data_IF_381437074298
#
_entry.id   IF_381437074298
#
_cell.length_a   1.000
_cell.length_b   1.000
_cell.length_c   1.000
_cell.angle_alpha   90.00
_cell.angle_beta   90.00
_cell.angle_gamma   90.00
#
_symmetry.space_group_name_H-M   'P 1'
#
loop_
_entity.id
_entity.type
_entity.pdbx_description
1 polymer ?
#
# COMPACT_ATOMS: atom_id res chain seq x y z
N UNK A 1 30.39 -23.63 18.25
CA UNK A 1 28.63 -23.19 17.26
C UNK A 1 29.38 -24.63 16.06
N UNK A 2 28.41 -25.40 15.64
CA UNK A 2 28.77 -26.66 14.70
C UNK A 2 28.67 -25.40 13.25
N UNK A 3 29.67 -26.19 12.58
CA UNK A 3 30.63 -25.34 11.55
C UNK A 3 28.97 -24.76 10.37
N UNK A 4 27.79 -26.38 10.33
CA UNK A 4 26.78 -26.16 9.29
C UNK A 4 25.90 -24.74 10.07
N UNK A 5 25.81 -24.83 11.55
CA UNK A 5 25.21 -23.24 11.93
C UNK A 5 26.00 -22.01 11.53
N UNK A 6 27.44 -22.28 11.53
CA UNK A 6 28.11 -20.97 11.04
C UNK A 6 28.01 -20.61 9.53
N UNK A 7 27.64 -21.07 8.52
CA UNK A 7 27.17 -21.30 7.07
C UNK A 7 26.45 -20.41 6.91
N UNK A 8 25.20 -21.21 7.42
CA UNK A 8 23.74 -20.55 8.02
C UNK A 8 23.50 -19.12 8.17
N UNK A 9 24.21 -18.80 9.64
CA UNK A 9 24.48 -17.62 9.86
C UNK A 9 25.28 -16.17 9.05
N UNK A 10 26.43 -16.72 8.42
CA UNK A 10 26.93 -15.63 7.43
C UNK A 10 25.84 -15.75 5.88
N UNK A 11 25.34 -16.78 5.61
CA UNK A 11 24.19 -16.65 4.58
C UNK A 11 23.59 -15.76 4.83
N UNK A 12 22.40 -15.77 6.58
CA UNK A 12 21.67 -15.05 6.53
C UNK A 12 22.01 -13.55 6.55
N UNK A 13 23.42 -13.20 7.51
CA UNK A 13 23.83 -12.08 7.84
C UNK A 13 24.20 -11.40 6.07
N UNK A 14 24.85 -11.91 5.34
CA UNK A 14 24.49 -11.32 3.77
C UNK A 14 23.35 -11.12 3.01
N UNK A 15 22.82 -12.59 3.29
CA UNK A 15 21.02 -11.87 2.58
C UNK A 15 20.75 -10.44 3.16
N UNK A 16 20.65 -10.37 4.42
CA UNK A 16 19.87 -9.64 5.21
C UNK A 16 20.69 -8.18 5.00
N UNK A 17 22.11 -8.03 4.62
CA UNK A 17 23.01 -6.63 3.91
C UNK A 17 22.87 -6.37 2.71
N UNK A 18 22.35 -7.27 1.79
CA UNK A 18 21.77 -6.90 0.47
C UNK A 18 20.52 -6.52 0.09
N UNK A 19 19.35 -7.28 1.45
CA UNK A 19 18.09 -6.67 1.70
C UNK A 19 17.85 -5.37 2.16
N UNK A 20 18.67 -4.82 2.35
CA UNK A 20 18.88 -3.51 3.52
C UNK A 20 18.41 -3.83 4.78
N UNK A 21 19.58 -3.51 6.11
CA UNK A 21 19.71 -3.82 7.27
C UNK A 21 19.11 -2.84 7.89
N UNK A 22 18.24 -1.62 7.49
CA UNK A 22 17.70 -0.61 7.51
C UNK A 22 16.44 -0.53 7.74
N UNK A 23 14.88 -0.59 8.81
CA UNK A 23 13.84 -0.33 8.21
C UNK A 23 13.75 0.71 8.66
N UNK A 24 13.22 1.69 7.31
CA UNK A 24 12.47 2.90 7.23
C UNK A 24 11.56 3.27 8.15
N UNK A 25 11.02 4.44 8.83
CA UNK A 25 9.60 4.79 9.67
C UNK A 25 8.75 5.36 8.39
N UNK A 26 7.67 5.08 8.77
CA UNK A 26 6.74 5.63 7.61
C UNK A 26 6.59 7.31 7.96
N UNK A 27 6.47 7.96 6.68
CA UNK A 27 6.46 9.47 7.24
C UNK A 27 4.52 9.88 7.34
N UNK A 28 4.60 9.81 8.49
CA UNK A 28 3.35 10.81 9.22
C UNK A 28 3.09 11.89 9.90
N UNK A 29 3.68 12.73 8.86
CA UNK A 29 4.32 14.09 9.85
C UNK A 29 3.06 15.13 8.91
N UNK A 30 2.43 14.50 8.27
CA UNK A 30 0.58 15.59 7.37
C UNK A 30 -0.19 14.96 8.20
N UNK A 31 -1.25 15.70 7.94
CA UNK A 31 -2.95 15.47 8.08
C UNK A 31 -3.96 15.94 7.65
N UNK A 32 -4.49 14.66 6.54
CA UNK A 32 -3.59 13.23 6.55
C UNK A 32 -2.66 13.07 5.84
N UNK A 33 -1.93 12.02 6.17
CA UNK A 33 -0.47 11.59 5.72
C UNK A 33 -1.38 10.54 4.92
N UNK A 34 -1.19 10.76 3.38
CA UNK A 34 -1.44 9.92 2.32
C UNK A 34 -0.91 8.75 2.07
N UNK A 35 -0.88 7.59 2.11
CA UNK A 35 0.27 6.23 1.57
C UNK A 35 -0.70 5.96 0.38
N UNK A 36 -0.34 6.04 -0.51
CA UNK A 36 -0.51 4.93 -2.17
C UNK A 36 0.00 3.87 -2.32
N UNK A 37 -0.52 2.21 -2.03
CA UNK A 37 -0.70 1.52 -2.32
C UNK A 37 -0.55 0.40 -3.97
N UNK A 38 0.95 0.93 -3.73
CA UNK A 38 1.01 0.13 -5.49
C UNK A 38 1.37 -1.30 -5.57
N UNK A 39 1.71 -2.26 -7.18
CA UNK A 39 2.18 -3.58 -6.83
C UNK A 39 1.72 -4.11 -8.22
N UNK A 40 1.79 -5.12 -8.66
CA UNK A 40 1.28 -6.41 -9.57
C UNK A 40 -0.23 -6.74 -9.20
N UNK A 41 -0.95 -7.18 -9.91
CA UNK A 41 -2.00 -8.19 -9.69
C UNK A 41 -1.35 -9.65 -9.04
N UNK A 42 -2.13 -9.34 -7.74
CA UNK A 42 -2.45 -10.82 -7.08
C UNK A 42 -1.31 -10.29 -5.80
N UNK A 43 -0.26 -9.57 -5.94
CA UNK A 43 0.43 -9.15 -5.00
C UNK A 43 0.45 -9.07 -3.50
N UNK A 44 -0.95 -9.08 -3.38
CA UNK A 44 -1.58 -9.04 -2.13
C UNK A 44 -1.74 -7.77 -1.29
N UNK A 45 -1.99 -6.52 -2.43
CA UNK A 45 -2.27 -4.93 -2.02
C UNK A 45 -2.87 -4.93 -0.85
N UNK A 46 -4.41 -5.69 -1.44
CA UNK A 46 -5.38 -4.82 -0.46
C UNK A 46 -5.35 -5.81 0.95
N UNK A 47 -4.80 -6.81 0.73
CA UNK A 47 -4.55 -7.35 2.43
C UNK A 47 -3.34 -6.82 3.04
N UNK A 48 -2.21 -5.96 2.49
CA UNK A 48 -1.65 -5.57 3.27
C UNK A 48 -1.64 -4.00 3.36
N UNK A 49 -2.62 -3.29 2.77
CA UNK A 49 -3.52 -2.02 2.90
C UNK A 49 -4.25 -2.30 4.09
N UNK A 50 -5.11 -3.63 4.16
CA UNK A 50 -5.09 -4.00 5.85
C UNK A 50 -4.50 -4.00 6.92
N UNK A 51 -3.36 -4.23 6.70
CA UNK A 51 -2.32 -4.90 7.70
C UNK A 51 -1.90 -3.76 8.16
N UNK A 52 -1.56 -2.80 7.26
CA UNK A 52 -0.61 -1.44 7.67
C UNK A 52 -2.30 -0.60 8.31
N UNK A 53 -3.30 -0.90 7.83
CA UNK A 53 -3.99 0.15 8.38
C UNK A 53 -4.00 -0.18 10.24
N UNK A 54 -4.26 -1.32 10.39
CA UNK A 54 -4.54 -2.30 11.67
C UNK A 54 -2.78 -1.58 12.73
N UNK A 55 -1.70 -1.93 11.95
CA UNK A 55 -0.55 -1.50 12.40
C UNK A 55 -0.61 0.12 12.59
N UNK A 56 -0.68 1.10 11.89
CA UNK A 56 -0.68 2.40 12.45
C UNK A 56 -1.75 2.73 13.28
N UNK A 57 -3.14 1.81 13.22
CA UNK A 57 -4.11 2.17 14.37
C UNK A 57 -3.38 1.54 15.69
N UNK A 58 -2.67 0.62 15.67
CA UNK A 58 -2.79 -0.07 17.07
C UNK A 58 -1.19 0.22 17.64
N UNK A 59 -0.30 0.30 16.84
CA UNK A 59 1.17 0.59 16.73
C UNK A 59 1.47 1.62 16.88
N UNK A 60 1.09 2.70 16.19
CA UNK A 60 1.27 4.43 15.79
C UNK A 60 0.35 4.94 16.33
N UNK A 61 -0.94 4.57 17.08
CA UNK A 61 -1.88 5.50 17.99
C UNK A 61 -2.66 6.23 16.81
N UNK A 62 -2.61 5.75 15.67
CA UNK A 62 -3.43 6.79 14.29
C UNK A 62 -4.35 6.24 13.83
N UNK A 63 -5.48 7.33 13.63
CA UNK A 63 -6.75 7.57 12.92
C UNK A 63 -6.40 7.07 11.65
N UNK A 64 -7.41 5.99 11.14
CA UNK A 64 -7.23 5.87 10.14
C UNK A 64 -8.04 5.72 9.08
N UNK A 65 -8.27 6.06 7.67
CA UNK A 65 -8.97 5.74 6.59
C UNK A 65 -8.76 5.36 5.37
N UNK A 66 -9.26 4.27 4.48
CA UNK A 66 -9.36 3.51 3.59
C UNK A 66 -10.01 3.74 2.39
N UNK A 67 -9.51 4.02 1.18
CA UNK A 67 -10.53 4.07 0.02
C UNK A 67 -9.86 3.10 -1.07
N UNK A 68 -10.88 2.32 -1.78
CA UNK A 68 -9.88 1.64 -3.18
C UNK A 68 -10.21 2.45 -4.28
N UNK A 69 -9.20 2.69 -5.19
CA UNK A 69 -9.76 3.17 -6.04
C UNK A 69 -9.87 1.74 -7.63
N UNK A 70 -9.35 0.42 -7.24
CA UNK A 70 -9.60 -0.32 -8.11
C UNK A 70 -10.89 -0.98 -8.12
N UNK A 71 -11.27 0.05 -9.29
CA UNK A 71 -12.65 -0.32 -10.32
C UNK A 71 -12.94 -1.39 -10.70
N UNK A 72 -11.88 -2.18 -10.97
CA UNK A 72 -11.79 -3.23 -12.27
C UNK A 72 -12.19 -4.76 -11.43
N UNK A 73 -12.14 -4.40 -10.10
CA UNK A 73 -12.31 -5.23 -9.64
C UNK A 73 -13.21 -5.42 -7.88
N UNK A 74 -14.39 -4.83 -8.53
CA UNK A 74 -15.60 -4.65 -7.38
C UNK A 74 -15.48 -5.88 -6.26
N UNK A 75 -15.51 -7.14 -6.24
CA UNK A 75 -14.73 -7.60 -5.16
C UNK A 75 -13.67 -7.74 -4.23
N UNK A 76 -12.75 -6.67 -4.67
CA UNK A 76 -11.38 -6.03 -4.09
C UNK A 76 -11.81 -4.99 -3.06
N UNK A 77 -12.85 -4.05 -3.48
CA UNK A 77 -13.45 -3.17 -2.90
C UNK A 77 -14.09 -3.92 -2.09
N UNK A 78 -15.05 -4.90 -1.90
CA UNK A 78 -15.92 -5.45 -0.71
C UNK A 78 -15.04 -5.62 0.25
N UNK A 79 -13.85 -6.89 -0.81
CA UNK A 79 -13.35 -7.30 0.61
C UNK A 79 -12.31 -6.07 1.53
N UNK A 80 -11.84 -5.37 0.96
CA UNK A 80 -11.06 -4.18 1.36
C UNK A 80 -11.94 -3.58 2.70
N UNK A 81 -13.58 -3.31 2.29
CA UNK A 81 -14.65 -2.53 3.25
C UNK A 81 -14.90 -3.89 4.49
N UNK A 82 -14.77 -4.99 4.08
CA UNK A 82 -14.83 -5.94 5.30
C UNK A 82 -14.21 -5.99 5.96
N UNK A 83 -12.71 -5.92 5.67
CA UNK A 83 -11.41 -5.79 5.93
C UNK A 83 -11.35 -5.02 7.10
N UNK A 84 -11.82 -3.67 6.38
CA UNK A 84 -11.87 -2.52 7.66
C UNK A 84 -12.83 -2.52 9.02
N UNK A 85 -13.82 -3.09 8.35
CA UNK A 85 -15.37 -2.99 9.56
C UNK A 85 -14.63 -3.76 10.35
N UNK A 86 -13.95 -5.06 9.90
CA UNK A 86 -13.75 -6.17 11.07
C UNK A 86 -12.31 -5.79 11.58
N UNK A 87 -12.06 -4.80 11.92
CA UNK A 87 -10.63 -4.26 12.64
C UNK A 87 -10.99 -2.27 12.62
N UNK A 88 -12.33 -2.25 12.81
CA UNK A 88 -12.62 -0.34 13.23
C UNK A 88 -11.97 0.33 12.94
N UNK A 89 -11.82 0.00 11.58
CA UNK A 89 -11.02 1.00 10.25
C UNK A 89 -11.97 1.69 9.94
N UNK A 90 -11.95 3.25 9.61
CA UNK A 90 -12.75 3.94 8.70
C UNK A 90 -12.97 3.51 7.24
N UNK A 91 -13.48 3.05 6.69
CA UNK A 91 -13.86 3.01 5.05
C UNK A 91 -14.64 4.13 4.53
N UNK A 92 -13.54 4.76 3.30
CA UNK A 92 -14.65 5.68 2.78
C UNK A 92 -14.79 4.75 0.91
N UNK A 93 -16.03 5.27 0.89
CA UNK A 93 -16.76 4.86 -0.31
C UNK A 93 -16.42 5.43 -1.55
N UNK A 94 -16.15 4.38 -2.43
CA UNK A 94 -15.74 4.86 -3.77
C UNK A 94 -17.09 5.66 -4.47
N UNK A 95 -17.26 7.11 -3.90
CA UNK A 95 -18.72 7.27 -5.22
C UNK A 95 -18.71 7.87 -6.51
N UNK A 96 -18.09 6.90 -7.14
CA UNK A 96 -18.04 6.96 -8.37
C UNK A 96 -16.84 6.53 -8.97
N UNK A 97 -17.11 6.50 -10.83
CA UNK A 97 -16.36 5.55 -11.82
C UNK A 97 -15.22 6.00 -11.55
N UNK A 98 -14.67 7.08 -11.56
CA UNK A 98 -13.46 7.74 -12.31
C UNK A 98 -12.45 7.79 -11.01
N UNK A 99 -11.38 7.40 -11.35
CA UNK A 99 -10.60 7.22 -10.05
C UNK A 99 -10.17 9.22 -9.62
N UNK A 100 -9.70 9.64 -10.43
CA UNK A 100 -9.67 11.26 -9.92
C UNK A 100 -10.54 12.00 -9.25
N UNK A 101 -12.07 11.46 -8.88
CA UNK A 101 -12.95 12.02 -8.34
C UNK A 101 -13.28 11.60 -6.90
N UNK A 102 -13.08 9.93 -6.53
CA UNK A 102 -12.56 9.16 -5.81
C UNK A 102 -11.75 9.66 -5.20
N UNK A 103 -10.14 10.00 -5.29
CA UNK A 103 -9.41 10.37 -4.68
C UNK A 103 -9.64 11.75 -4.39
N UNK A 104 -10.39 12.88 -5.10
CA UNK A 104 -10.29 14.10 -4.23
C UNK A 104 -11.24 14.00 -2.94
N UNK A 105 -12.21 12.64 -3.14
CA UNK A 105 -13.39 12.80 -2.67
C UNK A 105 -13.28 11.87 -1.40
N UNK A 106 -12.22 10.99 -1.52
CA UNK A 106 -11.29 10.51 -0.13
C UNK A 106 -10.46 11.47 0.68
N UNK A 107 -9.76 12.59 0.26
CA UNK A 107 -9.18 13.57 0.83
C UNK A 107 -10.11 14.53 1.45
N UNK A 108 -11.06 15.16 1.10
CA UNK A 108 -11.98 15.58 1.54
C UNK A 108 -12.56 14.74 2.69
N UNK A 109 -12.97 13.70 2.76
CA UNK A 109 -14.02 12.71 3.86
C UNK A 109 -13.05 12.71 4.76
N UNK A 110 -11.62 12.21 4.29
CA UNK A 110 -10.39 12.04 5.24
C UNK A 110 -10.48 12.98 6.67
N UNK A 111 -10.19 14.49 5.81
CA UNK A 111 -9.92 15.20 6.43
C UNK A 111 -11.46 15.77 7.60
N UNK A 112 -12.53 15.41 7.07
CA UNK A 112 -13.93 15.61 7.79
C UNK A 112 -13.73 14.61 8.81
N UNK A 113 -13.79 13.06 8.52
CA UNK A 113 -13.01 12.30 9.75
C UNK A 113 -11.88 12.48 10.48
N UNK A 114 -11.22 13.60 10.81
CA UNK A 114 -9.99 13.85 11.02
C UNK A 114 -9.02 13.03 11.41
N UNK A 115 -8.93 12.14 10.24
CA UNK A 115 -7.99 10.66 9.98
C UNK A 115 -6.65 11.32 10.04
N UNK A 116 -5.36 11.06 10.88
CA UNK A 116 -3.84 11.36 10.61
C UNK A 116 -3.72 10.41 9.33
N UNK A 117 -4.29 9.35 8.91
CA UNK A 117 -3.49 8.39 7.56
C UNK A 117 -4.62 8.49 6.59
N UNK A 118 -4.11 8.51 5.20
CA UNK A 118 -5.54 8.05 4.45
C UNK A 118 -4.43 6.91 3.60
N UNK A 119 -4.88 5.92 3.36
CA UNK A 119 -4.58 4.88 2.86
C UNK A 119 -5.05 4.51 1.43
N UNK A 120 -4.52 4.50 0.45
CA UNK A 120 -5.52 4.35 -0.56
C UNK A 120 -4.86 3.32 -1.67
N UNK A 121 -5.61 2.30 -1.61
CA UNK A 121 -5.76 0.52 -2.56
C UNK A 121 -5.58 0.89 -4.25
N UNK A 122 -4.95 0.72 -4.57
CA UNK A 122 -4.78 1.09 -6.39
C UNK A 122 -5.39 -0.40 -7.07
N UNK A 123 -5.58 -0.06 -8.01
CA UNK A 123 -5.75 -1.08 -9.00
C UNK A 123 -4.40 -1.92 -9.02
N UNK A 124 -4.44 -3.61 -9.45
CA UNK A 124 -2.78 -4.24 -9.45
C UNK A 124 -2.78 -4.20 -11.05
N UNK A 125 -1.53 -4.13 -11.33
CA UNK A 125 -0.87 -3.99 -12.63
C UNK A 125 -0.33 -4.54 -13.28
N UNK A 126 -0.78 -5.27 -14.50
CA UNK A 126 -0.04 -6.04 -15.19
C UNK A 126 1.33 -5.47 -15.62
N UNK A 127 2.23 -5.91 -16.40
CA UNK A 127 3.38 -5.26 -16.50
C UNK A 127 3.71 -4.39 -18.14
N UNK A 128 2.68 -4.59 -18.66
CA UNK A 128 2.29 -3.44 -19.88
C UNK A 128 1.27 -2.90 -19.89
N UNK A 129 0.50 -2.52 -18.93
CA UNK A 129 -0.49 -1.97 -18.94
C UNK A 129 0.06 -0.51 -18.70
N UNK A 130 -0.02 0.63 -19.96
CA UNK A 130 0.27 1.91 -19.59
C UNK A 130 -1.21 2.85 -18.83
N UNK A 131 -2.43 2.24 -19.21
CA UNK A 131 -3.50 2.98 -18.58
C UNK A 131 -3.37 2.72 -17.21
N UNK A 132 -3.16 2.19 -16.77
CA UNK A 132 -2.94 1.92 -14.93
C UNK A 132 -2.25 2.21 -14.68
N UNK A 133 -0.72 2.87 -15.31
CA UNK A 133 -0.21 3.80 -15.07
C UNK A 133 -0.13 5.13 -14.70
N UNK A 134 -1.13 5.43 -16.15
CA UNK A 134 -1.56 6.42 -16.17
C UNK A 134 -3.06 7.04 -14.83
N UNK A 135 -3.26 5.73 -14.66
CA UNK A 135 -4.39 6.00 -13.20
C UNK A 135 -3.61 6.16 -12.38
N UNK A 136 -2.34 5.82 -12.00
CA UNK A 136 -1.51 5.68 -10.87
C UNK A 136 -0.90 7.35 -10.54
N UNK A 137 -0.01 7.83 -12.11
CA UNK A 137 0.13 9.01 -12.15
C UNK A 137 -0.83 10.28 -11.74
N UNK A 138 -1.95 9.93 -12.08
CA UNK A 138 -3.28 11.03 -11.76
C UNK A 138 -3.55 11.00 -10.26
N UNK A 139 -3.74 9.41 -9.71
CA UNK A 139 -3.81 9.64 -8.45
C UNK A 139 -2.47 10.52 -7.28
N UNK A 140 -1.40 9.66 -7.59
CA UNK A 140 -0.42 10.78 -7.32
C UNK A 140 -0.47 12.12 -7.23
N UNK A 141 -0.50 12.38 -8.23
CA UNK A 141 -0.83 13.85 -9.17
C UNK A 141 -1.83 14.66 -7.71
N UNK A 142 -2.78 14.43 -7.43
CA UNK A 142 -4.15 14.88 -6.74
C UNK A 142 -3.48 14.64 -5.19
N UNK A 143 -3.63 13.40 -5.36
CA UNK A 143 -3.49 13.26 -3.61
C UNK A 143 -1.83 13.25 -3.21
N UNK A 144 -0.95 13.67 -3.73
CA UNK A 144 0.53 14.42 -3.15
C UNK A 144 1.19 13.41 -2.36
N UNK A 145 1.15 12.09 -2.06
CA UNK A 145 1.33 11.04 -1.17
C UNK A 145 2.83 11.04 -0.41
N UNK A 146 2.65 11.05 0.86
CA UNK A 146 4.14 10.98 1.32
C UNK A 146 4.61 10.01 1.47
N UNK A 147 3.88 8.50 1.28
CA UNK A 147 4.68 7.31 1.23
C UNK A 147 3.97 6.54 -0.26
N UNK A 148 4.54 6.21 -0.93
CA UNK A 148 4.53 5.17 -1.89
C UNK A 148 4.77 3.71 -1.85
N UNK A 149 4.14 3.29 -1.53
CA UNK A 149 4.37 1.85 -0.65
C UNK A 149 3.85 0.10 -2.00
N UNK A 150 5.27 0.11 -2.74
CA UNK A 150 4.79 -0.94 -3.62
C UNK A 150 5.33 -2.41 -2.81
N UNK A 151 4.27 -3.23 -3.30
CA UNK A 151 4.05 -4.48 -2.83
C UNK A 151 4.42 -5.29 -3.68
N UNK A 152 5.30 -6.44 -3.09
CA UNK A 152 5.89 -7.04 -3.84
C UNK A 152 5.80 -8.44 -3.54
N UNK A 153 5.29 -9.75 -3.88
CA UNK A 153 5.54 -10.84 -3.71
C UNK A 153 6.97 -11.80 -3.76
N UNK A 154 7.07 -12.25 -2.75
CA UNK A 154 8.53 -13.09 -2.20
C UNK A 154 8.93 -14.14 -3.07
N UNK A 155 7.80 -14.28 -3.67
CA UNK A 155 8.34 -15.56 -4.55
C UNK A 155 8.20 -15.10 -6.04
N UNK A 156 8.22 -13.48 -6.84
CA UNK A 156 8.77 -13.30 -7.87
C UNK A 156 10.41 -13.41 -7.93
N UNK A 157 11.62 -14.01 -7.37
CA UNK A 157 12.70 -13.68 -7.16
C UNK A 157 13.34 -12.44 -8.00
N UNK A 158 13.63 -13.22 -9.08
CA UNK A 158 15.04 -11.76 -9.76
C UNK A 158 13.86 -10.83 -10.31
N UNK A 159 12.34 -11.23 -10.92
CA UNK A 159 11.87 -10.36 -11.76
C UNK A 159 10.83 -9.37 -10.84
N UNK A 160 11.59 -9.38 -9.55
CA UNK A 160 10.95 -8.27 -8.32
C UNK A 160 11.97 -6.91 -8.76
N UNK A 161 12.77 -7.15 -9.43
CA UNK A 161 13.80 -5.82 -9.67
C UNK A 161 12.74 -4.82 -11.09
N UNK A 162 12.99 -6.00 -12.03
CA UNK A 162 12.48 -4.77 -13.10
C UNK A 162 10.53 -4.65 -12.80
N UNK A 163 9.65 -5.14 -11.71
CA UNK A 163 8.83 -4.66 -11.63
C UNK A 163 9.26 -3.38 -10.48
N UNK A 164 10.22 -3.09 -9.51
CA UNK A 164 10.53 -1.74 -9.19
C UNK A 164 10.83 -1.32 -9.93
N UNK A 165 11.65 -1.22 -11.03
CA UNK A 165 12.10 -0.01 -12.36
C UNK A 165 10.99 0.19 -12.96
N UNK A 166 10.18 -0.38 -12.84
CA UNK A 166 8.54 -0.42 -13.88
C UNK A 166 7.77 0.86 -13.42
N UNK A 167 7.78 1.20 -11.93
CA UNK A 167 7.16 1.81 -10.79
C UNK A 167 7.80 2.92 -10.45
#
# INVERSE_FOLDING_TARGET
VQPGQQIIKIVSDELTEILGSQSSELNVKNKPSVFLMCGLQGAGKTTSVAKLAHYCQKTLNKNVSLVSTDLRRPAAIEQLRILAKNNDIQFIEPESDNVEKITQHALSQSEKLLSDILIIDTSGRISTDDELLQELKTIYNIAQPQENLLVLDSLMGQQALSVVESF
#
